data_IF_007603776546
#
_entry.id   IF_007603776546
#
_cell.length_a   1.000
_cell.length_b   1.000
_cell.length_c   1.000
_cell.angle_alpha   90.00
_cell.angle_beta   90.00
_cell.angle_gamma   90.00
#
_symmetry.space_group_name_H-M   'P 1'
#
loop_
_entity.id
_entity.type
_entity.pdbx_description
1 polymer ?
#
# COMPACT_ATOMS: atom_id res chain seq x y z
N UNK A 1 -28.76 -54.18 -47.39
CA UNK A 1 -29.49 -53.24 -46.20
C UNK A 1 -27.99 -53.11 -45.29
N UNK A 2 -27.50 -52.38 -45.47
CA UNK A 2 -26.51 -52.35 -44.24
C UNK A 2 -26.70 -50.92 -43.41
N UNK A 3 -26.71 -51.10 -42.14
CA UNK A 3 -27.20 -49.85 -41.10
C UNK A 3 -25.82 -49.17 -40.73
N UNK A 4 -25.33 -47.93 -40.69
CA UNK A 4 -24.83 -47.48 -40.28
C UNK A 4 -25.02 -47.36 -38.62
N UNK A 5 -23.93 -47.29 -38.21
CA UNK A 5 -24.45 -47.21 -36.10
C UNK A 5 -23.15 -45.85 -36.42
N UNK A 6 -23.78 -44.85 -36.04
CA UNK A 6 -23.74 -43.39 -36.19
C UNK A 6 -22.87 -43.45 -34.18
N UNK A 7 -21.79 -43.15 -34.39
CA UNK A 7 -21.15 -42.80 -33.39
C UNK A 7 -21.15 -41.28 -32.38
N UNK A 8 -21.12 -41.25 -31.26
CA UNK A 8 -21.79 -40.02 -30.51
C UNK A 8 -20.41 -39.14 -30.35
N UNK A 9 -20.48 -38.25 -30.81
CA UNK A 9 -19.50 -37.14 -30.70
C UNK A 9 -19.29 -36.70 -29.24
N UNK A 10 -18.51 -36.91 -28.63
CA UNK A 10 -18.15 -36.50 -27.47
C UNK A 10 -17.85 -35.02 -27.30
N UNK A 11 -18.74 -33.88 -26.50
CA UNK A 11 -18.53 -32.64 -26.52
C UNK A 11 -17.34 -32.69 -24.99
N UNK A 12 -16.25 -31.87 -25.77
CA UNK A 12 -15.54 -31.67 -24.38
C UNK A 12 -16.08 -30.75 -23.53
N UNK A 13 -16.50 -31.70 -21.81
CA UNK A 13 -16.76 -31.24 -20.69
C UNK A 13 -15.74 -29.96 -20.33
N UNK A 14 -16.48 -28.86 -20.38
CA UNK A 14 -15.87 -27.66 -19.88
C UNK A 14 -15.47 -27.67 -18.53
N UNK A 15 -14.49 -27.78 -17.93
CA UNK A 15 -14.18 -28.25 -16.36
C UNK A 15 -14.71 -26.79 -16.05
N UNK A 16 -15.35 -26.55 -15.47
CA UNK A 16 -15.21 -25.10 -14.87
C UNK A 16 -14.23 -25.02 -13.82
N UNK A 17 -13.58 -24.45 -13.43
CA UNK A 17 -12.27 -24.43 -12.95
C UNK A 17 -13.43 -23.60 -11.73
N UNK A 18 -13.64 -23.46 -10.70
CA UNK A 18 -13.85 -23.01 -9.21
C UNK A 18 -12.61 -22.59 -9.06
N UNK A 19 -12.62 -21.13 -9.28
CA UNK A 19 -10.93 -20.21 -9.04
C UNK A 19 -11.59 -19.92 -7.52
N UNK A 20 -10.07 -20.71 -6.61
CA UNK A 20 -10.20 -21.16 -5.04
C UNK A 20 -10.32 -19.56 -4.99
N UNK A 21 -11.59 -19.36 -4.15
CA UNK A 21 -11.19 -17.88 -3.14
C UNK A 21 -9.62 -17.73 -2.59
N UNK A 22 -9.18 -16.77 -2.58
CA UNK A 22 -7.91 -16.38 -1.89
C UNK A 22 -8.30 -16.52 -0.78
N UNK A 23 -8.32 -17.85 0.39
CA UNK A 23 -8.54 -17.65 1.84
C UNK A 23 -7.58 -17.49 2.62
N UNK A 24 -6.58 -16.75 3.03
CA UNK A 24 -5.63 -16.17 4.15
C UNK A 24 -6.39 -17.02 5.23
N UNK A 25 -5.31 -17.85 5.95
CA UNK A 25 -5.78 -18.43 7.43
C UNK A 25 -5.22 -17.16 8.06
N UNK A 26 -6.33 -17.03 9.19
CA UNK A 26 -5.85 -15.76 10.45
C UNK A 26 -5.19 -16.48 11.16
N UNK A 27 -4.21 -17.70 11.27
CA UNK A 27 -2.99 -18.30 11.45
C UNK A 27 -1.67 -17.51 10.88
N UNK A 28 -2.10 -17.16 9.28
CA UNK A 28 -1.14 -16.97 8.86
C UNK A 28 -0.79 -15.33 9.13
N UNK A 29 -1.97 -14.41 8.99
CA UNK A 29 -1.96 -13.44 9.59
C UNK A 29 -1.30 -12.78 11.04
N UNK A 30 -1.66 -13.76 11.69
CA UNK A 30 -0.95 -13.55 12.84
C UNK A 30 0.45 -13.79 13.14
N UNK A 31 0.84 -14.66 12.47
CA UNK A 31 1.94 -14.90 12.04
C UNK A 31 3.12 -13.49 11.09
N UNK A 32 2.19 -13.38 10.43
CA UNK A 32 3.04 -12.30 9.33
C UNK A 32 3.07 -10.91 10.69
N UNK A 33 2.29 -10.99 11.43
CA UNK A 33 2.22 -9.80 12.35
C UNK A 33 3.10 -9.60 13.44
N UNK A 34 3.71 -10.94 13.76
CA UNK A 34 4.70 -11.33 14.88
C UNK A 34 5.92 -10.69 13.85
N UNK A 35 5.89 -11.31 12.57
CA UNK A 35 7.38 -10.89 12.05
C UNK A 35 7.24 -9.64 11.48
N UNK A 36 6.16 -8.83 11.47
CA UNK A 36 6.43 -7.24 10.89
C UNK A 36 6.72 -6.51 12.41
N UNK A 37 6.72 -7.15 13.28
CA UNK A 37 7.12 -6.67 14.67
C UNK A 37 8.60 -6.89 14.99
N UNK A 38 8.84 -7.40 14.65
CA UNK A 38 10.66 -8.12 14.79
C UNK A 38 11.58 -7.71 13.40
N UNK A 39 10.98 -7.15 12.52
CA UNK A 39 11.02 -6.94 11.32
C UNK A 39 12.60 -6.44 11.11
N UNK A 40 13.56 -6.86 10.69
CA UNK A 40 15.14 -6.28 10.34
C UNK A 40 15.12 -5.18 9.32
N UNK A 41 14.32 -6.18 7.96
CA UNK A 41 14.14 -5.72 6.94
C UNK A 41 13.16 -5.49 6.38
N UNK A 42 12.18 -4.28 6.54
CA UNK A 42 10.87 -4.30 6.47
C UNK A 42 10.57 -2.19 6.02
N UNK A 43 9.40 -2.21 4.70
CA UNK A 43 9.36 -0.81 4.12
C UNK A 43 7.65 -0.96 5.30
N UNK A 44 7.10 0.39 5.63
CA UNK A 44 5.80 0.73 6.16
C UNK A 44 4.92 -0.10 5.40
N UNK A 45 4.71 -0.09 3.91
CA UNK A 45 3.90 -0.63 3.35
C UNK A 45 3.63 -1.84 3.35
N UNK A 46 4.10 -2.49 4.01
CA UNK A 46 4.77 -3.84 4.37
C UNK A 46 3.19 -4.74 4.84
N UNK A 47 2.81 -3.58 5.81
CA UNK A 47 1.73 -4.06 6.99
C UNK A 47 0.08 -4.11 6.13
N UNK A 48 0.18 -4.01 4.96
CA UNK A 48 -0.38 -4.27 3.87
C UNK A 48 -1.25 -5.61 3.41
N UNK A 49 -0.35 -6.28 3.80
CA UNK A 49 -0.26 -7.85 4.02
C UNK A 49 -1.11 -8.28 4.99
N UNK A 50 -1.10 -7.22 6.09
CA UNK A 50 -2.39 -7.92 7.31
C UNK A 50 -3.94 -7.65 7.27
N UNK A 51 -4.24 -6.98 5.41
CA UNK A 51 -5.34 -6.85 4.90
C UNK A 51 -5.83 -8.58 4.77
N UNK A 52 -5.46 -9.57 4.49
CA UNK A 52 -5.74 -10.35 4.17
C UNK A 52 -5.96 -10.54 2.85
N UNK A 53 -5.81 -9.72 1.64
CA UNK A 53 -6.21 -9.90 0.19
C UNK A 53 -5.16 -10.59 -0.47
N UNK A 54 -3.76 -11.05 0.26
CA UNK A 54 -2.80 -11.57 -0.47
C UNK A 54 -2.08 -12.94 -0.04
N UNK A 55 -1.82 -13.66 -0.74
CA UNK A 55 -0.96 -14.96 0.01
C UNK A 55 0.62 -14.80 0.53
N UNK A 56 0.67 -15.18 1.73
CA UNK A 56 1.63 -15.20 2.16
C UNK A 56 2.64 -16.54 1.96
N UNK A 57 3.97 -16.02 1.56
CA UNK A 57 5.28 -17.34 1.10
C UNK A 57 6.24 -16.51 2.23
N UNK A 58 6.19 -17.96 3.65
CA UNK A 58 7.10 -17.95 4.32
C UNK A 58 8.67 -18.23 4.22
N UNK A 59 9.43 -18.02 4.54
CA UNK A 59 11.10 -18.28 4.76
C UNK A 59 11.12 -19.52 4.87
N UNK A 60 12.01 -20.57 4.81
CA UNK A 60 11.60 -22.48 5.84
C UNK A 60 11.91 -21.53 7.45
N UNK A 61 13.43 -20.69 7.80
CA UNK A 61 12.91 -20.35 8.90
C UNK A 61 11.41 -20.14 9.77
N UNK A 62 10.77 -19.36 9.09
CA UNK A 62 9.17 -19.45 9.26
C UNK A 62 9.95 -17.27 9.79
N UNK A 63 10.75 -16.93 9.87
CA UNK A 63 11.38 -15.85 10.33
C UNK A 63 10.60 -14.49 9.17
N UNK A 64 10.75 -14.75 8.26
CA UNK A 64 10.31 -13.55 7.02
C UNK A 64 9.32 -14.22 6.12
N UNK A 65 8.96 -13.00 5.23
CA UNK A 65 7.64 -13.54 4.56
C UNK A 65 7.52 -12.90 2.96
N UNK A 66 6.69 -12.80 2.22
CA UNK A 66 6.98 -11.91 0.66
C UNK A 66 5.18 -12.38 1.20
N UNK A 67 4.20 -11.04 0.63
CA UNK A 67 3.54 -11.06 0.17
C UNK A 67 3.00 -10.94 -1.37
N UNK A 68 1.95 -11.53 -1.73
CA UNK A 68 1.95 -11.76 -3.58
C UNK A 68 0.11 -12.33 -3.75
N UNK A 69 0.08 -11.51 -4.29
CA UNK A 69 -1.24 -12.07 -5.27
C UNK A 69 -1.25 -12.26 -6.86
N UNK A 70 -1.92 -13.58 -7.15
CA UNK A 70 -2.22 -14.20 -8.44
C UNK A 70 -3.25 -13.26 -9.50
N UNK A 71 -2.48 -12.92 -10.77
CA UNK A 71 -4.10 -12.30 -11.14
C UNK A 71 -3.84 -12.71 -12.74
N UNK A 72 -4.53 -13.29 -13.12
CA UNK A 72 -4.10 -14.36 -14.36
C UNK A 72 -2.95 -15.34 -14.43
N UNK A 73 -1.98 -15.39 -15.35
CA UNK A 73 -0.81 -16.11 -15.42
C UNK A 73 0.24 -14.66 -14.49
N UNK A 74 0.12 -13.69 -14.45
CA UNK A 74 1.13 -12.88 -13.26
C UNK A 74 0.44 -12.91 -11.82
N UNK A 75 1.78 -13.41 -11.22
CA UNK A 75 2.16 -13.30 -9.60
C UNK A 75 2.39 -12.22 -9.35
N UNK A 76 2.12 -11.29 -8.65
CA UNK A 76 2.80 -10.09 -7.85
C UNK A 76 3.14 -9.53 -6.52
N UNK A 77 4.29 -9.80 -5.98
CA UNK A 77 4.31 -9.24 -4.74
C UNK A 77 4.27 -7.95 -5.06
N UNK A 78 3.92 -7.59 -3.36
CA UNK A 78 3.97 -6.07 -3.11
C UNK A 78 5.00 -5.96 -2.11
N UNK A 79 5.64 -4.90 -2.68
CA UNK A 79 6.81 -4.47 -1.80
C UNK A 79 7.95 -5.71 -2.02
N UNK A 80 9.03 -5.49 -1.25
CA UNK A 80 9.91 -6.30 -0.87
C UNK A 80 9.82 -7.70 0.00
N UNK A 81 10.75 -8.50 0.60
CA UNK A 81 10.11 -9.60 1.40
C UNK A 81 10.24 -9.13 2.85
N UNK A 82 9.42 -10.00 4.07
CA UNK A 82 9.82 -8.95 4.70
C UNK A 82 10.68 -9.90 6.08
N UNK A 83 10.57 -8.83 7.24
CA UNK A 83 11.52 -10.13 8.65
C UNK A 83 12.81 -9.57 8.62
N UNK A 84 13.93 -11.22 8.21
CA UNK A 84 15.40 -10.80 8.63
C UNK A 84 16.07 -10.72 7.47
N UNK A 85 16.91 -9.32 7.02
CA UNK A 85 17.49 -9.22 5.68
C UNK A 85 18.10 -10.12 5.17
N UNK A 86 18.96 -10.70 6.37
CA UNK A 86 19.65 -12.03 5.24
C UNK A 86 19.13 -13.30 4.74
N UNK A 87 17.43 -13.06 4.58
CA UNK A 87 16.54 -14.25 4.11
C UNK A 87 16.13 -13.16 2.92
N UNK A 88 16.34 -11.82 2.79
CA UNK A 88 15.46 -11.40 1.71
C UNK A 88 15.63 -12.00 0.36
N UNK A 89 16.74 -12.09 -0.02
CA UNK A 89 17.47 -12.51 -1.82
C UNK A 89 17.00 -13.88 -1.59
N UNK A 90 17.02 -14.94 -0.76
CA UNK A 90 16.56 -16.51 -1.01
C UNK A 90 15.19 -16.54 -0.70
N UNK A 91 14.47 -15.38 -0.23
CA UNK A 91 12.77 -15.83 -0.20
C UNK A 91 12.58 -14.82 -1.71
N UNK A 92 12.66 -14.15 -1.94
CA UNK A 92 12.45 -13.07 -3.50
C UNK A 92 12.97 -14.57 -4.96
N UNK A 93 13.70 -15.01 -4.54
CA UNK A 93 14.29 -16.22 -5.59
C UNK A 93 13.63 -17.33 -5.34
N UNK A 94 12.96 -18.21 -3.65
CA UNK A 94 12.00 -18.88 -3.82
C UNK A 94 10.79 -18.61 -4.76
N UNK A 95 10.29 -17.70 -4.46
CA UNK A 95 8.82 -16.63 -4.99
C UNK A 95 8.83 -16.81 -6.58
N UNK A 96 10.00 -16.55 -7.21
CA UNK A 96 10.30 -16.44 -8.96
C UNK A 96 10.11 -18.00 -9.09
N UNK A 97 11.08 -18.67 -8.29
CA UNK A 97 11.12 -20.22 -8.64
C UNK A 97 9.94 -20.69 -8.87
N UNK A 98 9.21 -20.85 -8.09
CA UNK A 98 7.99 -21.42 -7.37
C UNK A 98 6.65 -20.71 -8.52
N UNK A 99 6.59 -19.63 -8.59
CA UNK A 99 5.43 -18.63 -9.49
C UNK A 99 6.15 -19.11 -11.16
N UNK A 100 7.72 -19.90 -11.58
CA UNK A 100 7.71 -20.30 -12.45
C UNK A 100 7.76 -21.72 -12.91
N UNK A 101 7.78 -22.42 -11.71
CA UNK A 101 7.29 -23.66 -11.88
C UNK A 101 6.02 -24.30 -11.84
N UNK A 102 4.93 -22.98 -11.54
CA UNK A 102 3.34 -23.10 -11.72
C UNK A 102 2.66 -22.79 -13.03
N UNK A 103 4.05 -21.92 -14.12
CA UNK A 103 3.88 -21.38 -15.40
C UNK A 103 3.44 -20.17 -14.83
N UNK A 104 3.50 -19.52 -14.28
CA UNK A 104 3.10 -17.66 -13.79
C UNK A 104 4.37 -17.18 -14.21
N UNK A 105 4.15 -15.73 -14.25
CA UNK A 105 5.00 -14.36 -14.56
C UNK A 105 4.97 -14.01 -13.00
N UNK A 106 6.57 -13.92 -12.49
CA UNK A 106 6.32 -13.61 -10.87
C UNK A 106 6.85 -11.98 -11.29
N UNK A 107 6.26 -11.13 -10.58
CA UNK A 107 7.21 -9.63 -10.66
C UNK A 107 6.79 -9.20 -9.14
N UNK A 108 7.60 -7.84 -8.70
CA UNK A 108 7.58 -7.14 -7.09
C UNK A 108 7.34 -5.72 -7.86
N UNK A 109 5.94 -5.48 -7.19
CA UNK A 109 4.78 -4.26 -7.62
C UNK A 109 5.66 -3.14 -6.33
N UNK A 110 5.74 -1.74 -6.48
CA UNK A 110 5.55 -0.83 -5.28
C UNK A 110 7.39 -1.27 -4.51
N UNK A 111 8.49 -1.52 -4.85
CA UNK A 111 10.02 -1.48 -4.49
C UNK A 111 10.47 -0.35 -4.51
N UNK A 112 11.49 -0.19 -3.82
CA UNK A 112 11.84 1.62 -3.54
C UNK A 112 13.26 0.74 -3.57
N UNK A 113 14.54 2.49 -2.92
CA UNK A 113 15.90 2.19 -2.82
C UNK A 113 15.99 0.88 -1.70
N UNK A 114 15.44 0.26 -1.08
CA UNK A 114 15.78 -0.91 -0.25
C UNK A 114 15.70 -2.15 -0.48
N UNK A 115 15.21 -2.60 -2.37
CA UNK A 115 14.83 -3.23 -2.75
C UNK A 115 16.43 -3.63 -4.08
N UNK A 116 17.34 -2.60 -4.08
CA UNK A 116 18.26 -2.73 -4.79
C UNK A 116 18.99 -3.77 -5.06
N UNK A 117 19.27 -4.23 -3.97
CA UNK A 117 20.01 -5.11 -3.49
C UNK A 117 19.88 -6.98 -4.50
N UNK A 118 18.34 -6.90 -4.01
CA UNK A 118 17.79 -8.13 -4.30
C UNK A 118 17.08 -7.78 -5.97
N UNK A 119 17.72 -6.51 -6.50
CA UNK A 119 17.13 -6.79 -8.37
C UNK A 119 18.40 -6.91 -9.00
N UNK A 120 19.77 -6.31 -8.30
CA UNK A 120 21.15 -7.20 -8.81
C UNK A 120 21.30 -8.91 -8.31
N UNK A 121 21.32 -8.65 -7.36
CA UNK A 121 21.31 -10.23 -6.86
C UNK A 121 20.54 -11.38 -8.18
N UNK A 122 19.55 -11.14 -8.38
CA UNK A 122 18.16 -11.92 -9.25
C UNK A 122 18.23 -10.98 -10.79
N UNK A 123 19.12 -10.37 -11.44
CA UNK A 123 19.21 -10.01 -12.65
C UNK A 123 17.77 -9.54 -12.90
N UNK A 124 16.57 -8.59 -12.43
CA UNK A 124 15.72 -8.16 -12.27
C UNK A 124 15.79 -6.54 -13.22
N UNK A 125 15.02 -6.51 -14.37
CA UNK A 125 14.67 -5.62 -14.90
C UNK A 125 13.53 -4.45 -13.80
N UNK A 126 13.77 -2.98 -13.74
CA UNK A 126 13.17 -2.41 -13.28
C UNK A 126 12.58 -1.30 -13.97
N UNK A 127 11.18 -1.06 -13.69
CA UNK A 127 11.01 0.37 -14.72
C UNK A 127 10.09 1.02 -13.68
N UNK A 128 10.16 2.06 -13.64
CA UNK A 128 9.49 3.31 -12.32
C UNK A 128 8.29 3.90 -12.52
N UNK A 129 7.60 3.65 -11.24
CA UNK A 129 5.73 3.51 -11.62
C UNK A 129 5.22 4.61 -10.71
N UNK A 130 6.54 5.92 -10.26
CA UNK A 130 5.90 6.62 -9.56
C UNK A 130 7.10 6.70 -8.02
N UNK A 131 6.72 7.95 -7.78
CA UNK A 131 7.59 8.29 -6.42
C UNK A 131 6.98 8.47 -5.07
N UNK A 132 7.88 8.03 -4.15
CA UNK A 132 7.42 8.00 -2.82
C UNK A 132 7.44 9.03 -2.02
N UNK A 133 6.51 9.70 -1.08
CA UNK A 133 7.00 11.15 -0.12
C UNK A 133 7.68 10.70 0.83
N UNK A 134 8.73 10.65 1.33
CA UNK A 134 9.82 11.02 2.71
C UNK A 134 10.01 11.80 3.01
N UNK A 135 9.62 12.12 4.56
CA UNK A 135 9.37 13.19 5.23
C UNK A 135 11.33 12.73 6.30
N UNK A 136 12.15 13.37 6.02
CA UNK A 136 13.48 13.13 7.50
C UNK A 136 12.54 13.75 8.60
N UNK A 137 12.38 12.73 9.78
CA UNK A 137 11.98 13.49 11.05
C UNK A 137 13.06 13.92 12.19
N UNK A 138 14.41 13.54 11.79
CA UNK A 138 15.59 13.67 12.14
C UNK A 138 16.03 14.92 12.37
N UNK A 139 15.70 16.30 11.30
CA UNK A 139 15.71 17.73 10.94
C UNK A 139 14.25 18.40 11.18
N UNK A 140 13.05 17.59 11.31
CA UNK A 140 12.05 18.46 11.17
C UNK A 140 11.50 18.79 12.19
N UNK A 141 11.26 20.01 11.77
CA UNK A 141 10.90 20.80 12.71
C UNK A 141 9.26 21.58 12.03
N UNK A 142 8.53 22.52 12.89
CA UNK A 142 7.65 23.33 12.64
C UNK A 142 7.53 24.78 12.36
N UNK A 143 9.22 25.18 12.36
CA UNK A 143 9.67 26.19 12.50
C UNK A 143 9.55 26.75 10.55
N UNK A 144 9.90 28.10 10.62
CA UNK A 144 10.49 28.74 9.38
C UNK A 144 9.06 28.99 8.36
N UNK A 145 9.45 29.93 7.63
CA UNK A 145 8.48 30.12 6.54
C UNK A 145 7.68 29.49 5.73
N UNK A 146 8.44 28.07 5.46
CA UNK A 146 7.80 27.12 4.70
C UNK A 146 7.23 26.30 5.40
N UNK A 147 6.78 26.08 6.56
CA UNK A 147 5.82 25.52 7.65
C UNK A 147 5.30 26.43 7.96
N UNK A 148 4.27 27.57 7.73
CA UNK A 148 3.57 28.60 8.16
C UNK A 148 2.24 28.11 8.13
N UNK A 149 1.79 27.71 6.77
CA UNK A 149 0.69 26.99 6.81
C UNK A 149 0.45 25.96 7.59
N UNK A 150 1.21 25.02 7.74
CA UNK A 150 1.09 23.82 8.74
C UNK A 150 0.38 24.68 10.24
N UNK A 151 1.63 25.22 10.82
CA UNK A 151 1.60 26.05 11.97
C UNK A 151 -0.30 26.68 12.08
N UNK A 152 -0.25 27.17 11.35
CA UNK A 152 -1.07 28.34 11.50
C UNK A 152 -2.47 27.36 11.81
N UNK A 153 -2.75 26.37 10.98
CA UNK A 153 -3.79 25.30 10.94
C UNK A 153 -4.14 25.23 12.22
N UNK A 154 -2.22 24.31 12.62
CA UNK A 154 -2.06 23.38 14.04
C UNK A 154 -2.53 24.32 15.42
N UNK A 155 -2.16 25.30 15.40
CA UNK A 155 -2.17 26.88 16.31
C UNK A 155 -4.14 26.87 16.52
N UNK A 156 -4.08 26.81 15.40
CA UNK A 156 -5.96 27.06 15.34
C UNK A 156 -6.56 25.84 15.59
N UNK A 157 -6.01 24.89 15.38
CA UNK A 157 -7.00 23.84 16.20
C UNK A 157 -6.69 23.44 17.74
N UNK A 158 -5.67 23.46 18.08
CA UNK A 158 -5.12 23.65 19.03
C UNK A 158 -5.88 24.47 20.49
N UNK A 159 -5.95 25.68 19.80
CA UNK A 159 -6.97 27.45 20.16
C UNK A 159 -8.42 26.90 20.61
N UNK A 160 -9.03 25.75 19.92
CA UNK A 160 -10.21 25.78 19.40
C UNK A 160 -10.43 24.07 20.38
N UNK A 161 -9.22 23.82 21.10
CA UNK A 161 -8.99 22.87 21.89
C UNK A 161 -9.56 21.33 21.51
N UNK A 162 -9.18 21.51 19.86
CA UNK A 162 -8.80 20.01 19.07
C UNK A 162 -7.30 19.30 20.10
N UNK A 163 -7.66 18.14 20.05
CA UNK A 163 -6.38 17.12 20.44
C UNK A 163 -6.43 16.10 19.38
N UNK A 164 -5.18 15.49 19.22
CA UNK A 164 -5.05 14.55 18.48
C UNK A 164 -4.64 12.90 19.57
N UNK A 165 -4.83 12.26 19.59
CA UNK A 165 -4.92 10.72 20.76
C UNK A 165 -4.23 9.95 19.14
N UNK A 166 -3.01 9.38 19.96
CA UNK A 166 -2.45 8.10 19.46
C UNK A 166 -2.47 6.83 19.90
N UNK A 167 -3.17 5.81 19.85
CA UNK A 167 -3.46 4.42 20.68
C UNK A 167 -3.21 3.25 19.74
N UNK A 168 -2.25 2.54 20.30
CA UNK A 168 -2.33 1.05 20.26
C UNK A 168 -2.90 0.67 19.19
N UNK A 169 -2.55 -0.90 18.97
CA UNK A 169 -3.74 -2.01 18.30
C UNK A 169 -4.56 -2.40 18.54
N UNK A 170 -6.13 -2.48 18.40
CA UNK A 170 -7.17 -2.98 19.18
C UNK A 170 -8.14 -1.26 19.48
N UNK A 171 -7.41 -0.40 19.22
CA UNK A 171 -8.09 0.91 19.92
C UNK A 171 -9.49 1.24 19.05
N UNK A 172 -9.56 0.49 17.81
CA UNK A 172 -10.58 0.63 16.49
C UNK A 172 -11.95 0.67 17.22
N UNK A 173 -12.16 -1.04 18.10
CA UNK A 173 -13.20 -1.38 18.48
C UNK A 173 -13.74 -0.16 19.25
N UNK A 174 -13.63 0.34 20.12
CA UNK A 174 -13.95 1.39 21.42
C UNK A 174 -14.20 2.27 20.71
N UNK A 175 -14.32 3.01 19.40
CA UNK A 175 -14.59 4.06 18.18
C UNK A 175 -15.63 3.68 16.91
N UNK A 176 -15.82 2.32 17.27
CA UNK A 176 -16.11 1.65 15.71
C UNK A 176 -16.54 2.32 15.00
N UNK A 177 -17.77 2.47 15.81
CA UNK A 177 -19.20 3.31 15.27
C UNK A 177 -18.81 4.73 14.35
N UNK A 178 -18.48 5.41 15.44
CA UNK A 178 -17.73 6.98 14.64
C UNK A 178 -17.05 6.55 13.27
N UNK A 179 -15.74 6.26 13.58
CA UNK A 179 -14.47 5.93 12.73
C UNK A 179 -15.61 5.25 11.23
N UNK A 180 -16.76 4.27 11.13
CA UNK A 180 -17.55 3.83 10.23
C UNK A 180 -17.95 5.13 9.82
N UNK A 181 -18.70 5.81 10.45
CA UNK A 181 -19.34 6.94 10.13
C UNK A 181 -18.87 8.02 9.01
N UNK A 182 -17.62 8.22 9.66
CA UNK A 182 -16.14 8.99 9.28
C UNK A 182 -15.47 8.35 7.83
N UNK A 183 -15.78 6.91 7.74
CA UNK A 183 -15.59 6.48 6.53
C UNK A 183 -16.59 6.19 5.83
N UNK A 184 -17.67 6.37 5.69
CA UNK A 184 -18.78 5.97 4.93
C UNK A 184 -19.05 7.46 4.30
N UNK A 185 -19.19 8.48 4.70
CA UNK A 185 -19.15 10.11 4.41
C UNK A 185 -18.12 10.05 3.79
N UNK A 186 -16.87 10.05 3.76
CA UNK A 186 -15.90 10.14 3.00
C UNK A 186 -15.72 9.71 1.69
N UNK A 187 -16.23 7.88 1.66
CA UNK A 187 -16.19 7.67 0.66
C UNK A 187 -17.14 7.79 -0.73
N UNK A 188 -18.51 8.45 -0.15
CA UNK A 188 -19.53 9.34 -1.07
C UNK A 188 -18.83 10.41 -1.98
N UNK A 189 -17.91 10.99 -1.17
CA UNK A 189 -17.12 11.65 -2.30
C UNK A 189 -15.41 11.00 -3.10
N UNK A 190 -15.96 9.52 -2.79
CA UNK A 190 -14.20 8.81 -3.63
C UNK A 190 -14.67 8.20 -5.07
N UNK A 191 -14.45 8.61 -6.00
CA UNK A 191 -14.59 7.84 -7.45
C UNK A 191 -13.98 6.63 -6.93
N UNK A 192 -14.80 5.43 -6.82
CA UNK A 192 -14.20 4.31 -7.14
C UNK A 192 -13.73 3.16 -5.47
N UNK A 193 -14.59 3.90 -4.99
CA UNK A 193 -15.07 2.81 -3.35
C UNK A 193 -14.07 2.45 -3.28
N UNK A 194 -13.90 1.31 -1.92
CA UNK A 194 -12.69 1.02 -1.44
C UNK A 194 -11.60 0.46 -2.36
N UNK A 195 -10.45 0.49 -1.97
CA UNK A 195 -9.41 -0.10 -2.83
C UNK A 195 -8.66 -1.17 -2.04
N UNK A 196 -7.47 -2.08 -2.81
CA UNK A 196 -7.52 -3.20 -2.01
C UNK A 196 -5.72 -3.43 -2.68
N UNK A 197 -4.94 -4.67 -1.99
CA UNK A 197 -3.71 -5.06 -2.86
C UNK A 197 -2.35 -4.12 -2.03
N UNK A 198 -2.53 -2.53 -2.47
CA UNK A 198 -1.00 -2.25 -2.36
C UNK A 198 -1.84 -0.62 -0.92
N UNK A 199 -2.88 -1.05 -0.89
CA UNK A 199 -3.70 0.23 -0.57
C UNK A 199 -4.95 -0.45 0.85
N UNK A 200 -4.62 0.21 1.98
CA UNK A 200 -5.95 -0.63 2.71
C UNK A 200 -7.07 0.01 2.86
N UNK A 201 -8.25 -0.66 3.01
CA UNK A 201 -9.73 -0.44 3.16
C UNK A 201 -10.29 -0.03 4.58
N UNK A 202 -11.54 -0.29 4.97
CA UNK A 202 -12.25 0.34 6.29
C UNK A 202 -12.26 -1.63 6.68
N UNK A 203 -11.54 -2.35 6.96
CA UNK A 203 -11.76 -3.54 7.43
C UNK A 203 -11.50 -3.82 9.16
N UNK A 204 -12.54 -3.92 9.57
CA UNK A 204 -12.31 -3.55 11.18
C UNK A 204 -11.29 -4.84 11.80
N UNK A 205 -11.27 -5.63 11.33
CA UNK A 205 -10.15 -6.87 11.52
C UNK A 205 -8.42 -6.69 11.61
N UNK A 206 -8.74 -5.74 9.94
CA UNK A 206 -7.20 -5.15 9.72
C UNK A 206 -6.74 -3.89 10.45
N UNK A 207 -7.57 -2.93 9.97
CA UNK A 207 -7.55 -1.43 10.92
C UNK A 207 -7.77 -1.68 12.59
N UNK A 208 -7.83 -2.57 13.05
CA UNK A 208 -7.58 -3.01 14.63
C UNK A 208 -6.40 -3.28 15.03
N UNK A 209 -5.40 -4.07 13.58
CA UNK A 209 -4.03 -4.78 14.21
C UNK A 209 -3.45 -3.50 14.23
N UNK A 210 -3.95 -1.95 13.82
CA UNK A 210 -2.92 -1.20 13.50
C UNK A 210 -2.65 -0.22 14.40
N UNK A 211 -1.46 0.79 15.07
CA UNK A 211 -1.96 1.66 15.65
C UNK A 211 -3.17 2.57 15.09
N UNK A 212 -4.02 3.72 15.60
CA UNK A 212 -4.87 4.42 15.43
C UNK A 212 -4.91 6.19 15.92
N UNK A 213 -5.06 6.82 14.66
CA UNK A 213 -4.24 8.25 15.39
C UNK A 213 -5.67 8.76 14.98
N UNK A 214 -6.25 10.19 16.48
CA UNK A 214 -7.64 10.31 16.11
C UNK A 214 -7.43 11.54 16.14
N UNK A 215 -8.04 12.42 15.31
CA UNK A 215 -8.34 14.09 16.29
C UNK A 215 -9.60 14.49 16.85
N UNK A 216 -9.66 14.47 18.10
CA UNK A 216 -10.69 15.02 18.66
C UNK A 216 -11.54 16.11 19.09
N UNK A 217 -12.82 16.71 19.24
CA UNK A 217 -12.89 18.34 20.01
C UNK A 217 -12.87 17.52 21.34
N UNK A 218 -12.90 19.71 21.73
CA UNK A 218 -13.17 18.98 23.39
C UNK A 218 -14.67 18.15 23.98
N UNK A 219 -15.46 18.18 23.61
CA UNK A 219 -16.21 17.07 23.67
C UNK A 219 -15.71 15.84 23.32
N UNK A 220 -15.12 15.09 23.19
CA UNK A 220 -14.53 14.01 22.65
C UNK A 220 -14.76 13.69 21.22
N UNK A 221 -15.52 14.04 20.48
CA UNK A 221 -16.05 13.63 19.59
C UNK A 221 -14.92 13.42 18.46
N UNK A 222 -15.10 12.59 17.66
CA UNK A 222 -13.88 12.15 16.53
C UNK A 222 -14.21 12.80 15.45
N UNK A 223 -13.56 13.66 14.81
CA UNK A 223 -13.35 14.72 13.06
C UNK A 223 -12.68 13.67 12.33
N UNK A 224 -11.39 13.53 12.54
CA UNK A 224 -10.82 12.36 11.66
C UNK A 224 -9.78 11.36 12.32
N UNK A 225 -9.35 10.61 11.50
CA UNK A 225 -8.94 9.73 11.79
C UNK A 225 -7.74 8.82 10.96
N UNK A 226 -6.23 8.52 11.38
CA UNK A 226 -5.55 7.85 10.39
C UNK A 226 -5.31 6.40 11.14
N UNK A 227 -4.77 5.34 10.37
CA UNK A 227 -4.04 4.27 10.52
C UNK A 227 -2.81 4.00 10.36
N UNK A 228 -1.52 3.98 11.37
CA UNK A 228 -0.55 3.84 10.75
C UNK A 228 0.17 2.32 10.79
N UNK A 229 1.08 2.37 9.90
CA UNK A 229 2.19 1.39 9.03
C UNK A 229 3.68 1.51 9.86
N UNK A 230 3.69 0.79 10.87
CA UNK A 230 5.05 1.37 11.86
C UNK A 230 5.92 0.26 11.04
N UNK A 231 7.38 0.74 11.36
CA UNK A 231 8.65 -0.21 10.98
C UNK A 231 9.00 -0.73 12.52
N UNK A 232 9.41 -1.68 12.50
CA UNK A 232 10.01 -2.48 13.69
C UNK A 232 11.17 -2.07 14.50
N UNK A 233 12.30 -1.46 13.41
CA UNK A 233 13.35 -0.88 13.49
C UNK A 233 13.61 0.90 13.96
N UNK A 234 12.38 1.14 13.83
CA UNK A 234 11.54 3.03 13.60
C UNK A 234 12.54 3.19 12.57
N UNK A 235 12.81 2.84 11.81
CA UNK A 235 13.28 3.86 10.29
C UNK A 235 12.57 4.31 9.93
N UNK A 236 11.26 3.73 9.95
CA UNK A 236 10.04 4.82 9.02
C UNK A 236 9.01 4.23 9.77
N UNK A 237 7.87 5.37 10.06
CA UNK A 237 6.36 5.07 9.94
C UNK A 237 5.61 5.90 8.65
N UNK A 238 4.47 4.73 8.46
CA UNK A 238 3.85 5.55 7.11
C UNK A 238 2.60 5.32 7.75
N UNK A 239 1.49 5.98 7.04
CA UNK A 239 0.08 6.18 6.90
C UNK A 239 -0.67 5.25 6.05
N UNK A 240 -1.91 4.69 6.11
CA UNK A 240 -2.44 4.18 5.42
C UNK A 240 -3.90 4.84 5.03
N UNK A 241 -4.87 4.16 5.86
CA UNK A 241 -6.52 4.97 5.68
C UNK A 241 -5.99 6.13 6.69
N UNK A 242 -6.27 7.47 5.60
CA UNK A 242 -6.88 8.42 6.37
C UNK A 242 -8.25 9.32 6.02
N UNK A 243 -9.05 9.52 6.72
CA UNK A 243 -9.95 10.32 6.75
C UNK A 243 -10.90 10.49 7.93
N UNK A 244 -11.64 11.97 6.88
CA UNK A 244 -12.25 12.83 7.85
C UNK A 244 -13.90 13.37 7.67
N UNK A 245 -14.73 13.25 8.85
CA UNK A 245 -16.21 13.36 8.51
C UNK A 245 -16.54 14.93 8.11
N UNK A 246 -17.52 14.87 7.34
CA UNK A 246 -18.46 16.10 6.98
C UNK A 246 -18.20 17.33 7.77
N UNK A 247 -18.22 17.05 9.08
CA UNK A 247 -18.17 17.49 9.90
C UNK A 247 -16.82 18.42 10.65
N UNK A 248 -15.77 17.83 9.81
CA UNK A 248 -13.91 18.26 10.50
C UNK A 248 -14.11 19.60 10.06
N UNK A 249 -13.24 20.17 10.88
CA UNK A 249 -13.03 22.05 10.69
C UNK A 249 -12.28 21.74 9.27
N UNK A 250 -12.32 22.83 8.56
CA UNK A 250 -11.00 23.34 7.47
C UNK A 250 -9.61 23.00 8.25
N UNK A 251 -8.49 22.53 7.15
CA UNK A 251 -7.05 21.76 7.67
C UNK A 251 -7.33 20.83 8.85
N UNK A 252 -8.31 20.44 9.32
CA UNK A 252 -8.03 19.40 10.04
C UNK A 252 -6.81 17.82 9.70
N UNK A 253 -6.78 17.65 8.89
CA UNK A 253 -5.23 17.14 7.61
C UNK A 253 -4.55 17.00 8.11
N UNK A 254 -4.09 18.89 7.38
CA UNK A 254 -2.94 19.33 7.92
C UNK A 254 -2.56 19.41 9.64
N UNK A 255 -3.48 19.55 10.34
CA UNK A 255 -3.31 19.53 11.81
C UNK A 255 -3.09 18.18 12.30
N UNK A 256 -3.74 16.97 11.70
CA UNK A 256 -2.81 15.50 12.50
C UNK A 256 -2.14 14.95 11.85
N UNK A 257 -1.73 15.65 10.61
CA UNK A 257 -0.30 15.62 10.15
C UNK A 257 0.92 15.91 11.33
N UNK A 258 1.18 17.44 10.89
CA UNK A 258 1.86 18.35 12.37
C UNK A 258 2.06 17.33 13.27
N UNK A 259 1.02 17.20 14.18
CA UNK A 259 0.93 16.20 15.46
C UNK A 259 1.78 14.84 15.00
N UNK A 260 1.32 13.86 14.41
CA UNK A 260 1.78 12.60 13.45
C UNK A 260 3.23 13.00 13.07
N UNK A 261 3.88 14.20 12.42
CA UNK A 261 5.40 13.80 12.21
C UNK A 261 5.83 14.41 14.04
N UNK A 262 5.79 15.68 14.49
CA UNK A 262 6.00 15.81 15.92
C UNK A 262 6.31 14.78 16.98
N UNK A 263 4.78 13.62 17.23
CA UNK A 263 4.39 12.51 17.69
C UNK A 263 5.97 11.06 17.72
N UNK A 264 5.56 10.88 16.14
CA UNK A 264 6.95 9.79 15.50
C UNK A 264 8.63 10.27 15.64
N UNK A 265 8.50 11.64 15.57
CA UNK A 265 9.87 11.96 16.11
C UNK A 265 10.13 11.99 17.63
N UNK A 266 9.27 12.16 18.42
CA UNK A 266 9.36 11.98 19.57
C UNK A 266 9.08 9.95 19.88
N UNK A 267 9.11 9.41 19.35
CA UNK A 267 9.16 7.94 19.15
C UNK A 267 10.21 7.82 18.95
N UNK A 268 11.28 8.11 18.50
CA UNK A 268 12.64 7.78 17.80
C UNK A 268 12.63 7.44 16.31
N UNK A 269 11.40 7.90 15.77
CA UNK A 269 11.10 7.27 13.77
C UNK A 269 12.24 8.00 13.09
N UNK A 270 12.87 7.44 12.03
CA UNK A 270 14.00 8.79 11.85
C UNK A 270 12.98 9.10 10.41
N UNK A 271 12.10 8.94 9.48
CA UNK A 271 11.64 8.82 8.51
C UNK A 271 10.04 8.31 8.40
N UNK A 272 9.15 9.84 8.18
CA UNK A 272 7.52 9.76 8.05
C UNK A 272 7.31 9.66 6.37
N UNK A 273 6.89 8.01 5.78
CA UNK A 273 6.68 7.86 4.84
C UNK A 273 4.58 8.21 4.33
N UNK A 274 4.74 9.61 3.72
CA UNK A 274 3.68 9.92 2.57
C UNK A 274 3.00 8.96 1.93
N UNK A 275 3.21 7.63 1.18
CA UNK A 275 2.90 6.88 0.74
C UNK A 275 3.65 7.30 -0.52
N UNK A 276 2.98 6.17 -1.51
CA UNK A 276 3.32 6.75 -3.19
C UNK A 276 2.45 7.34 -3.83
N UNK A 277 3.52 8.39 -4.86
CA UNK A 277 2.45 9.33 -5.76
C UNK A 277 2.55 8.41 -6.88
N UNK A 278 1.61 7.75 -7.43
CA UNK A 278 1.25 6.67 -8.41
C UNK A 278 1.54 7.59 -9.92
N UNK A 279 3.00 7.38 -11.03
CA UNK A 279 3.23 7.89 -12.33
C UNK A 279 3.63 9.19 -11.91
N UNK A 280 4.20 9.42 -10.38
CA UNK A 280 4.70 10.74 -10.68
C UNK A 280 6.06 10.96 -11.09
N UNK A 281 7.04 11.57 -11.71
CA UNK A 281 8.33 11.60 -11.98
C UNK A 281 8.30 10.57 -13.13
N UNK A 282 7.47 9.63 -14.14
CA UNK A 282 7.59 9.00 -15.11
C UNK A 282 7.59 10.52 -16.08
N UNK A 283 8.91 10.25 -16.20
CA UNK A 283 8.63 11.20 -18.09
C UNK A 283 8.53 10.27 -19.13
N UNK A 284 7.97 11.04 -19.93
CA UNK A 284 7.25 10.19 -21.97
C UNK A 284 8.82 10.00 -22.53
N UNK A 285 9.45 9.13 -22.10
CA UNK A 285 10.37 8.66 -22.70
C UNK A 285 9.99 8.07 -24.46
N UNK A 286 10.15 8.91 -25.39
CA UNK A 286 9.17 8.92 -26.44
C UNK A 286 9.61 7.96 -27.33
N UNK A 287 10.69 6.88 -27.29
CA UNK A 287 11.27 5.47 -27.60
C UNK A 287 10.29 4.01 -27.13
N UNK A 288 9.86 4.21 -25.68
CA UNK A 288 9.41 3.17 -24.91
C UNK A 288 8.40 2.80 -25.23
N UNK A 289 7.81 1.21 -26.05
CA UNK A 289 6.39 0.94 -25.96
C UNK A 289 5.65 0.81 -24.46
N UNK A 290 6.66 0.81 -23.39
CA UNK A 290 6.09 0.81 -22.13
C UNK A 290 5.63 2.19 -21.67
N UNK A 291 6.09 3.32 -22.09
CA UNK A 291 5.10 4.84 -22.21
C UNK A 291 4.22 5.25 -22.59
N UNK A 292 4.21 4.42 -24.31
CA UNK A 292 3.33 4.22 -25.08
C UNK A 292 1.96 4.38 -24.59
N UNK A 293 2.23 2.90 -24.31
CA UNK A 293 0.81 1.98 -23.01
C UNK A 293 0.71 2.45 -21.74
N UNK A 294 1.54 3.07 -20.95
CA UNK A 294 1.30 4.08 -19.81
C UNK A 294 0.79 4.95 -20.05
N UNK A 295 0.75 5.86 -21.79
CA UNK A 295 -0.13 6.98 -21.91
C UNK A 295 -1.54 6.82 -22.37
N UNK A 296 -1.43 5.87 -22.74
CA UNK A 296 -2.85 5.13 -23.06
C UNK A 296 -3.71 4.56 -22.23
N UNK A 297 -2.89 4.38 -20.88
CA UNK A 297 -3.54 3.53 -19.77
C UNK A 297 -4.03 5.05 -19.30
N UNK A 298 -3.19 6.10 -19.12
CA UNK A 298 -3.36 7.39 -18.54
C UNK A 298 -4.58 8.13 -19.48
N UNK A 299 -4.56 8.16 -20.40
CA UNK A 299 -6.08 8.61 -21.50
C UNK A 299 -6.83 7.89 -21.20
N UNK A 300 -6.82 6.91 -20.94
CA UNK A 300 -8.33 5.73 -20.67
C UNK A 300 -9.21 5.96 -19.32
N UNK A 301 -8.15 6.58 -18.47
CA UNK A 301 -8.45 6.37 -16.72
C UNK A 301 -8.13 8.10 -16.26
N UNK A 302 -7.94 9.13 -17.40
CA UNK A 302 -7.63 10.64 -16.88
C UNK A 302 -8.40 11.03 -16.07
N UNK A 303 -9.74 11.19 -15.95
CA UNK A 303 -10.64 11.30 -14.78
C UNK A 303 -9.85 11.14 -13.15
N UNK A 304 -9.30 9.86 -13.14
CA UNK A 304 -8.80 9.64 -11.54
C UNK A 304 -7.07 10.25 -11.81
N UNK A 305 -6.84 10.27 -12.55
CA UNK A 305 -5.28 11.14 -12.63
C UNK A 305 -4.84 12.40 -12.30
N UNK A 306 -6.35 13.22 -12.27
CA UNK A 306 -6.53 14.41 -11.68
C UNK A 306 -6.11 14.23 -10.20
N UNK A 307 -6.91 13.31 -10.03
CA UNK A 307 -6.79 12.60 -8.00
C UNK A 307 -5.26 12.71 -7.72
N UNK A 308 -4.38 11.82 -8.49
CA UNK A 308 -2.68 12.10 -8.20
C UNK A 308 -1.66 13.33 -7.98
N UNK A 309 -2.27 14.37 -8.86
CA UNK A 309 -2.17 15.84 -8.94
C UNK A 309 -2.12 16.20 -7.44
N UNK A 310 -3.85 16.11 -7.48
CA UNK A 310 -4.29 16.93 -5.58
C UNK A 310 -3.58 16.04 -4.63
N UNK A 311 -2.91 14.66 -4.42
CA UNK A 311 -2.21 13.87 -3.68
C UNK A 311 -1.33 14.24 -3.24
N UNK A 312 -0.08 14.34 -4.75
CA UNK A 312 1.30 14.79 -4.81
C UNK A 312 1.09 16.61 -3.84
N UNK A 313 0.33 17.40 -4.40
CA UNK A 313 0.45 18.64 -4.24
C UNK A 313 0.02 18.73 -2.71
N UNK A 314 -0.62 17.92 -2.24
CA UNK A 314 -0.79 17.52 -0.86
C UNK A 314 0.44 17.51 0.13
N UNK A 315 1.01 16.33 -0.52
CA UNK A 315 2.44 16.00 0.13
C UNK A 315 3.70 16.89 0.04
N UNK A 316 3.17 17.97 -0.79
CA UNK A 316 4.58 18.89 -1.76
C UNK A 316 4.15 19.81 -0.38
N UNK A 317 2.77 20.29 0.05
CA UNK A 317 3.40 20.97 1.70
C UNK A 317 3.98 20.54 2.86
N UNK A 318 4.25 19.15 2.70
CA UNK A 318 5.42 18.87 3.86
C UNK A 318 6.66 19.21 3.24
N UNK A 319 6.78 19.56 2.37
CA UNK A 319 8.60 19.04 1.64
C UNK A 319 8.86 18.06 1.68
N UNK A 320 8.34 16.85 1.61
CA UNK A 320 9.26 15.75 1.61
C UNK A 320 10.44 15.39 0.32
N UNK A 321 11.44 14.43 0.68
CA UNK A 321 11.96 14.26 -0.48
C UNK A 321 11.36 12.97 -1.54
N UNK A 322 11.76 12.84 -2.60
CA UNK A 322 10.87 11.88 -3.37
C UNK A 322 11.79 10.77 -3.77
N UNK A 323 11.48 9.51 -3.37
CA UNK A 323 12.14 8.29 -3.35
C UNK A 323 11.28 7.67 -4.75
N UNK A 324 11.88 6.78 -5.96
CA UNK A 324 11.58 6.30 -6.96
C UNK A 324 10.98 4.89 -6.16
N UNK A 325 9.94 4.69 -6.98
CA UNK A 325 9.09 3.40 -6.88
C UNK A 325 9.08 2.77 -7.90
N UNK A 326 9.35 1.10 -8.11
CA UNK A 326 9.72 0.68 -9.08
C UNK A 326 8.45 -0.99 -9.42
N UNK A 327 7.92 -1.24 -10.47
CA UNK A 327 7.81 -2.55 -10.51
C UNK A 327 9.17 -3.49 -11.68
N UNK A 328 9.62 -4.69 -10.44
CA UNK A 328 11.13 -5.13 -10.69
C UNK A 328 10.59 -6.74 -11.43
N UNK A 329 10.71 -7.38 -12.53
CA UNK A 329 10.56 -8.17 -12.90
C UNK A 329 11.64 -8.91 -13.72
N UNK A 330 11.85 -10.18 -13.73
CA UNK A 330 12.99 -11.07 -14.27
C UNK A 330 12.56 -10.80 -15.83
N UNK A 331 13.66 -10.90 -16.86
CA UNK A 331 13.62 -10.90 -18.12
C UNK A 331 12.83 -11.70 -18.30
N UNK A 332 11.82 -11.07 -19.75
CA UNK A 332 11.14 -12.10 -20.59
C UNK A 332 9.78 -12.14 -19.61
N UNK A 333 9.28 -11.12 -18.76
CA UNK A 333 8.27 -10.59 -18.03
C UNK A 333 7.70 -9.61 -18.68
N UNK A 334 6.49 -9.25 -19.24
CA UNK A 334 6.22 -7.87 -19.41
C UNK A 334 5.71 -7.11 -18.33
N UNK A 335 6.22 -6.14 -18.09
CA UNK A 335 6.71 -4.86 -17.24
C UNK A 335 5.11 -4.23 -17.34
N UNK A 336 4.73 -3.82 -18.39
CA UNK A 336 3.41 -3.47 -19.08
C UNK A 336 2.09 -4.50 -18.66
N UNK A 337 2.41 -5.75 -19.06
CA UNK A 337 0.84 -6.60 -18.10
C UNK A 337 1.19 -6.77 -16.67
N UNK A 338 2.29 -6.85 -16.43
CA UNK A 338 2.28 -6.88 -14.77
C UNK A 338 1.90 -5.84 -13.90
N UNK A 339 1.78 -4.29 -14.42
CA UNK A 339 1.50 -2.99 -14.50
C UNK A 339 -0.21 -2.99 -14.37
N UNK A 340 -0.41 -3.38 -15.33
CA UNK A 340 -2.10 -3.61 -15.48
C UNK A 340 -2.77 -4.72 -15.01
N UNK A 341 -2.10 -5.57 -14.50
CA UNK A 341 -2.62 -6.59 -12.90
C UNK A 341 -2.40 -5.91 -12.07
N UNK A 342 -1.19 -5.03 -11.49
CA UNK A 342 -1.48 -4.67 -10.45
C UNK A 342 -2.49 -3.34 -10.24
N UNK A 343 -2.97 -2.50 -11.21
CA UNK A 343 -3.94 -1.41 -11.64
C UNK A 343 -5.32 -2.69 -10.97
N UNK A 344 -5.93 -3.26 -12.24
CA UNK A 344 -6.85 -4.58 -11.35
C UNK A 344 -6.76 -4.98 -9.95
N UNK A 345 -5.57 -5.24 -9.74
CA UNK A 345 -5.98 -5.56 -8.47
C UNK A 345 -6.24 -4.51 -7.18
N UNK A 346 -5.54 -3.48 -7.35
CA UNK A 346 -6.22 -2.23 -6.61
C UNK A 346 -7.33 -2.17 -6.48
N UNK A 347 -8.08 -2.00 -7.81
CA UNK A 347 -9.37 -1.62 -7.99
C UNK A 347 -10.33 -2.87 -8.06
N UNK A 348 -10.02 -3.84 -7.47
CA UNK A 348 -10.69 -5.14 -7.11
C UNK A 348 -11.94 -4.92 -6.44
N UNK A 349 -13.41 -4.50 -6.64
CA UNK A 349 -14.51 -4.40 -5.63
C UNK A 349 -14.04 -6.01 -5.02
N UNK A 350 -14.34 -6.02 -3.96
CA UNK A 350 -14.32 -7.56 -3.06
C UNK A 350 -16.19 -7.69 -2.60
#
# INVERSE_FOLDING_TARGET
MTAELATPRLLPRRFGLNKPKLEVHEGDLARADLILSRATYCDPQSNAALLGDKRLLFSPSGRSFLSYAPKGRTWLAFGAPVGQAEEAIGLAQRFITIARKLGAKPAFYGVGPSFEGIAEALDLQKVKTGERAILDLTTFSLDGKQRQVIRTHRNRHVKNQFSVRIEGPGAVRANLARLQTISDQWLVHQAGGEKGFGLGRFDVHYIDRLPLATVRAADGHIAAFACLWPSADKSRIGVDLMRYGEDAPNGVMDYLFAELFLWAKAQGYQAFDLNTSPLAGVEPCSSSPFVTNLAKLMYEHGEKLYNFQGVRRFKNKFHPEWEDVYLAAPKGVSHFVALARATLLINRPL
#
